data_IF_233627710239
#
_entry.id   IF_233627710239
#
_cell.length_a   1.000
_cell.length_b   1.000
_cell.length_c   1.000
_cell.angle_alpha   90.00
_cell.angle_beta   90.00
_cell.angle_gamma   90.00
#
_symmetry.space_group_name_H-M   'P 1'
#
loop_
_entity.id
_entity.type
_entity.pdbx_description
1 polymer ?
#
# COMPACT_ATOMS: atom_id res chain seq x y z
N UNK A 1 -9.36 -1.87 -8.76
CA UNK A 1 -8.21 -2.24 -9.70
C UNK A 1 -8.51 -1.04 -10.59
N UNK A 2 -7.42 0.18 -10.41
CA UNK A 2 -7.69 1.07 -11.11
C UNK A 2 -6.24 1.49 -11.68
N UNK A 3 -6.28 1.63 -13.04
CA UNK A 3 -5.40 2.33 -13.54
C UNK A 3 -4.54 3.64 -13.31
N UNK A 4 -3.21 4.09 -13.25
CA UNK A 4 -2.63 5.10 -12.11
C UNK A 4 -3.27 6.72 -13.15
N UNK A 5 -3.34 7.42 -12.15
CA UNK A 5 -4.18 8.60 -12.89
C UNK A 5 -5.48 8.54 -12.96
N UNK A 6 -6.33 7.72 -12.24
CA UNK A 6 -7.53 7.80 -13.10
C UNK A 6 -8.78 8.00 -11.43
N UNK A 7 -7.95 8.57 -10.77
CA UNK A 7 -8.17 9.57 -9.28
C UNK A 7 -8.76 8.31 -8.36
N UNK A 8 -8.00 7.32 -8.05
CA UNK A 8 -8.01 5.99 -7.23
C UNK A 8 -7.75 6.81 -5.53
N UNK A 9 -7.22 8.18 -5.28
CA UNK A 9 -7.17 8.60 -4.07
C UNK A 9 -8.36 9.70 -4.05
N UNK A 10 -9.38 9.76 -4.87
CA UNK A 10 -10.32 10.34 -4.64
C UNK A 10 -11.63 9.45 -4.13
N UNK A 11 -11.38 8.17 -5.20
CA UNK A 11 -12.17 6.86 -5.00
C UNK A 11 -12.77 6.52 -3.77
N UNK A 12 -11.17 6.31 -2.80
CA UNK A 12 -10.81 5.85 -1.46
C UNK A 12 -11.63 6.76 -0.62
N UNK A 13 -11.75 7.79 -0.60
CA UNK A 13 -11.97 9.06 0.17
C UNK A 13 -13.86 8.95 0.23
N UNK A 14 -14.39 9.00 -0.67
CA UNK A 14 -15.37 9.03 -1.19
C UNK A 14 -16.60 7.32 -0.89
N UNK A 15 -15.73 6.32 -0.81
CA UNK A 15 -15.60 4.72 -0.13
C UNK A 15 -15.69 5.40 1.70
N UNK A 16 -14.82 5.79 1.63
CA UNK A 16 -14.87 6.30 3.21
C UNK A 16 -16.28 6.77 3.91
N UNK A 17 -16.38 7.65 3.04
CA UNK A 17 -17.91 8.90 3.37
C UNK A 17 -18.92 7.78 3.41
N UNK A 18 -19.07 7.20 1.94
CA UNK A 18 -20.41 6.48 1.71
C UNK A 18 -20.86 5.54 2.40
N UNK A 19 -19.25 5.14 3.23
CA UNK A 19 -19.23 3.65 4.41
C UNK A 19 -19.67 3.81 5.63
N UNK A 20 -19.66 5.57 5.98
CA UNK A 20 -19.77 6.09 7.25
C UNK A 20 -18.88 5.81 7.95
N UNK A 21 -17.65 5.23 7.48
CA UNK A 21 -16.10 4.73 8.31
C UNK A 21 -15.59 5.98 9.46
N UNK A 22 -16.17 5.74 10.46
CA UNK A 22 -15.57 6.89 11.11
C UNK A 22 -14.27 6.81 12.19
N UNK A 23 -13.75 5.39 11.90
CA UNK A 23 -12.20 4.90 12.27
C UNK A 23 -11.73 4.11 10.84
N UNK A 24 -10.84 5.41 10.44
CA UNK A 24 -9.81 4.49 9.27
C UNK A 24 -8.82 5.00 9.01
N UNK A 25 -8.16 3.81 8.79
CA UNK A 25 -6.53 3.71 8.37
C UNK A 25 -6.36 3.74 6.97
N UNK A 26 -5.52 4.31 6.39
CA UNK A 26 -5.07 3.92 5.12
C UNK A 26 -3.40 3.67 4.72
N UNK A 27 -2.87 3.22 4.19
CA UNK A 27 -1.26 2.32 3.96
C UNK A 27 -1.16 2.59 2.51
N UNK A 28 0.44 3.27 2.68
CA UNK A 28 0.65 3.66 1.93
C UNK A 28 2.21 3.43 1.59
N UNK A 29 2.87 3.15 0.23
CA UNK A 29 3.92 2.84 0.06
C UNK A 29 4.90 3.45 0.48
N UNK A 30 5.16 5.07 0.43
CA UNK A 30 5.86 5.58 0.53
C UNK A 30 5.42 7.25 1.62
N UNK A 31 6.72 7.94 2.12
CA UNK A 31 6.03 9.13 2.68
C UNK A 31 5.33 10.29 1.87
N UNK A 32 6.26 10.47 0.49
CA UNK A 32 5.84 11.18 -0.55
C UNK A 32 4.38 10.79 -0.79
N UNK A 33 3.83 9.51 -1.28
CA UNK A 33 2.64 9.17 -1.68
C UNK A 33 1.40 9.50 -0.49
N UNK A 34 2.26 9.11 0.94
CA UNK A 34 1.25 9.78 2.47
C UNK A 34 1.04 11.15 2.51
N UNK A 35 1.62 11.78 2.21
CA UNK A 35 1.55 13.40 2.55
C UNK A 35 1.32 13.96 1.19
N UNK A 36 0.79 13.38 -0.15
CA UNK A 36 -0.08 13.33 -1.45
C UNK A 36 -1.11 13.06 -0.88
N UNK A 37 -1.73 11.69 -0.58
CA UNK A 37 -3.02 11.31 -0.28
C UNK A 37 -3.43 12.61 0.77
N UNK A 38 -2.89 12.56 1.99
CA UNK A 38 -3.50 13.25 2.95
C UNK A 38 -4.30 14.54 2.46
N UNK A 39 -3.12 15.25 1.76
CA UNK A 39 -3.35 16.83 1.05
C UNK A 39 -4.77 16.39 0.48
N UNK A 40 -4.97 15.80 -1.01
CA UNK A 40 -5.94 15.39 -1.57
C UNK A 40 -6.99 15.01 -0.90
N UNK A 41 -7.11 14.04 0.73
CA UNK A 41 -8.46 13.98 1.07
C UNK A 41 -8.37 15.04 2.23
N UNK A 42 -7.83 15.99 2.61
CA UNK A 42 -8.45 17.44 3.49
C UNK A 42 -9.02 17.72 2.45
N UNK A 43 -8.07 18.34 0.87
CA UNK A 43 -8.75 19.12 0.43
C UNK A 43 -10.24 18.88 0.28
N UNK A 44 -10.64 17.26 -0.39
CA UNK A 44 -11.74 17.23 -1.26
C UNK A 44 -12.47 16.49 -0.62
N UNK A 45 -12.51 16.26 0.97
CA UNK A 45 -13.10 15.67 1.70
C UNK A 45 -14.70 16.61 2.26
N UNK A 46 -15.76 15.81 1.99
CA UNK A 46 -17.05 16.67 2.26
C UNK A 46 -17.09 16.74 4.29
N UNK A 47 -16.52 15.57 4.52
CA UNK A 47 -16.63 15.55 6.17
C UNK A 47 -15.29 15.64 7.08
N UNK A 48 -15.53 16.72 7.91
CA UNK A 48 -14.17 17.14 8.73
C UNK A 48 -13.62 15.52 9.41
N UNK A 49 -12.70 15.29 9.25
CA UNK A 49 -11.57 14.57 10.30
C UNK A 49 -10.37 14.52 10.92
N UNK A 50 -9.98 13.79 12.12
CA UNK A 50 -8.68 14.19 12.82
C UNK A 50 -8.05 13.34 11.88
N UNK A 51 -6.19 13.58 11.84
CA UNK A 51 -5.42 12.75 10.90
C UNK A 51 -4.38 12.64 12.19
N UNK A 52 -3.66 11.81 11.96
CA UNK A 52 -2.61 11.08 12.90
C UNK A 52 -2.11 10.24 11.55
N UNK A 53 -0.36 10.80 11.33
CA UNK A 53 0.15 9.94 10.58
C UNK A 53 1.44 8.83 11.35
N UNK A 54 1.34 7.81 11.12
CA UNK A 54 2.44 6.72 12.13
C UNK A 54 3.49 6.31 10.69
N UNK A 55 4.69 6.40 11.03
CA UNK A 55 5.68 6.54 10.31
C UNK A 55 6.63 6.46 11.26
N UNK A 56 8.02 5.82 10.83
CA UNK A 56 9.24 6.04 11.55
C UNK A 56 10.28 6.73 10.70
N UNK A 57 11.58 7.44 11.09
CA UNK A 57 12.97 7.71 10.61
C UNK A 57 13.63 6.76 10.07
N UNK A 58 12.97 5.72 10.38
CA UNK A 58 13.81 4.11 9.56
C UNK A 58 13.56 4.36 7.91
N UNK A 59 12.08 4.47 7.70
CA UNK A 59 11.83 5.17 5.94
C UNK A 59 12.64 6.12 5.38
N UNK A 60 12.93 6.87 6.20
CA UNK A 60 14.19 7.90 5.27
C UNK A 60 15.50 7.50 5.09
N UNK A 61 15.92 6.36 5.55
CA UNK A 61 17.53 5.71 5.44
C UNK A 61 17.32 5.11 4.12
N UNK A 62 16.28 4.40 3.71
CA UNK A 62 16.50 3.17 2.74
C UNK A 62 16.32 4.59 1.18
N UNK A 63 17.06 4.51 0.59
CA UNK A 63 16.93 5.15 -0.81
C UNK A 63 16.73 4.04 -1.72
N UNK A 64 15.29 4.51 -2.22
CA UNK A 64 14.51 3.89 -3.12
C UNK A 64 15.02 5.17 -4.56
N UNK A 65 15.65 4.48 -5.57
CA UNK A 65 15.75 5.27 -6.49
C UNK A 65 14.55 6.19 -7.56
N UNK A 66 13.53 6.85 -6.72
CA UNK A 66 11.87 7.21 -6.89
C UNK A 66 12.41 8.87 -6.52
N UNK A 67 11.96 9.64 -7.11
CA UNK A 67 11.98 11.41 -6.77
C UNK A 67 11.27 11.31 -5.43
N UNK A 68 11.67 11.06 -4.23
CA UNK A 68 10.82 11.86 -3.13
C UNK A 68 10.84 12.72 -2.81
N UNK A 69 9.93 13.75 -2.91
CA UNK A 69 10.07 15.18 -2.60
C UNK A 69 10.32 15.57 -0.62
N UNK A 70 9.87 14.27 0.05
CA UNK A 70 10.11 14.27 1.12
C UNK A 70 10.70 13.24 1.56
N UNK A 71 11.81 13.94 2.56
CA UNK A 71 13.11 13.32 2.83
C UNK A 71 12.91 12.54 4.35
N UNK A 72 12.43 13.58 5.12
CA UNK A 72 11.81 13.58 6.15
C UNK A 72 11.01 13.39 6.96
N UNK A 73 10.57 12.62 7.85
CA UNK A 73 9.21 12.73 8.83
C UNK A 73 8.85 14.37 9.30
N UNK A 74 9.59 14.74 9.52
CA UNK A 74 9.81 16.19 10.14
C UNK A 74 9.93 17.35 8.93
N UNK A 75 9.33 16.74 7.55
CA UNK A 75 8.55 17.66 6.42
C UNK A 75 7.27 17.95 6.33
N UNK A 76 6.40 16.84 7.39
CA UNK A 76 4.98 16.73 7.50
C UNK A 76 4.65 18.08 7.88
N UNK A 77 3.22 18.47 7.26
CA UNK A 77 3.03 19.79 8.17
C UNK A 77 1.63 18.85 9.19
N UNK A 78 1.80 17.77 9.35
CA UNK A 78 0.52 17.54 10.26
C UNK A 78 1.04 16.51 11.36
N UNK A 79 0.42 16.20 12.38
CA UNK A 79 0.89 15.53 14.10
C UNK A 79 1.44 13.83 13.38
N UNK A 80 2.77 13.75 13.78
CA UNK A 80 3.32 12.59 13.18
C UNK A 80 3.69 11.44 14.58
N UNK A 81 3.72 10.22 14.72
CA UNK A 81 3.89 9.75 15.91
C UNK A 81 4.87 8.12 15.20
N UNK A 82 5.63 7.81 16.11
CA UNK A 82 6.09 6.19 15.77
C UNK A 82 5.61 5.39 17.41
N UNK A 83 4.59 6.19 18.39
CA UNK A 83 4.87 5.73 19.35
C UNK A 83 3.28 5.00 19.44
N UNK A 84 3.36 3.13 20.13
CA UNK A 84 1.53 3.33 20.01
C UNK A 84 0.79 3.24 21.14
N UNK A 85 1.25 4.12 22.30
CA UNK A 85 0.73 4.34 23.35
C UNK A 85 -0.51 5.52 22.80
N UNK A 86 0.56 6.57 21.76
CA UNK A 86 -0.58 7.57 21.03
C UNK A 86 -1.72 7.22 20.46
N UNK A 87 -1.22 6.09 19.63
CA UNK A 87 -2.04 5.55 18.37
C UNK A 87 -3.11 5.31 19.40
N UNK A 88 -2.91 4.19 20.23
CA UNK A 88 -3.95 3.72 21.34
C UNK A 88 -4.78 4.79 21.67
N UNK A 89 -4.28 6.07 22.28
CA UNK A 89 -5.11 7.10 22.52
C UNK A 89 -5.71 8.18 21.59
N UNK A 90 -5.37 8.01 20.36
CA UNK A 90 -5.67 8.51 19.53
C UNK A 90 -7.50 8.11 19.39
N UNK A 91 -7.48 6.75 18.98
CA UNK A 91 -8.28 5.85 18.00
C UNK A 91 -9.47 5.75 19.35
N UNK A 92 -9.28 5.83 20.61
CA UNK A 92 -10.07 5.63 22.17
C UNK A 92 -10.78 6.76 21.94
N UNK A 93 -10.35 7.96 21.68
CA UNK A 93 -10.86 9.42 21.41
C UNK A 93 -12.33 9.36 20.40
N UNK A 94 -13.37 9.97 20.72
CA UNK A 94 -14.06 10.54 19.80
C UNK A 94 -14.40 11.02 18.62
N UNK A 95 -15.01 11.16 17.65
CA UNK A 95 -15.07 11.84 15.98
C UNK A 95 -14.75 11.29 15.14
N UNK A 96 -15.11 11.59 13.98
CA UNK A 96 -14.31 10.96 13.00
C UNK A 96 -12.76 10.82 12.60
N UNK A 97 -12.10 10.17 12.68
CA UNK A 97 -10.57 9.78 12.60
C UNK A 97 -10.31 9.06 11.16
N UNK A 98 -8.50 9.44 11.20
CA UNK A 98 -8.23 9.12 10.14
C UNK A 98 -7.06 8.85 10.11
N UNK A 99 -6.07 7.79 9.95
CA UNK A 99 -4.48 7.04 10.34
C UNK A 99 -4.08 6.89 8.93
N UNK A 100 -3.34 7.79 8.37
CA UNK A 100 -1.96 7.49 7.12
C UNK A 100 -0.75 7.04 7.90
N UNK A 101 -0.94 5.85 7.28
CA UNK A 101 0.47 5.12 7.68
C UNK A 101 1.38 4.40 6.85
N UNK A 102 2.73 4.52 6.71
CA UNK A 102 3.32 3.60 5.44
C UNK A 102 3.49 2.24 6.07
N UNK A 103 3.42 1.16 5.22
CA UNK A 103 3.26 0.01 5.08
C UNK A 103 4.43 -0.75 6.38
N UNK A 104 5.52 -0.34 6.05
CA UNK A 104 6.37 -0.39 7.34
C UNK A 104 6.28 0.01 8.57
N UNK A 105 5.35 1.12 9.00
CA UNK A 105 5.01 1.59 9.98
C UNK A 105 3.66 0.39 10.77
N UNK A 106 3.27 0.00 9.91
CA UNK A 106 1.87 -0.94 10.14
C UNK A 106 2.11 -2.24 11.59
N UNK A 107 3.26 -1.98 11.69
CA UNK A 107 3.48 -3.31 13.21
C UNK A 107 2.91 -2.00 14.33
N UNK A 108 3.40 -1.11 14.06
CA UNK A 108 2.71 -0.05 15.29
C UNK A 108 1.46 -0.04 15.51
N UNK A 109 1.13 -0.20 14.47
CA UNK A 109 -0.45 0.07 14.57
C UNK A 109 -1.20 -1.27 15.15
N UNK A 110 -0.25 -2.53 14.53
CA UNK A 110 -1.01 -3.87 15.53
C UNK A 110 -0.94 -3.69 17.37
N UNK A 111 0.85 -3.28 17.40
CA UNK A 111 1.11 -3.18 18.56
C UNK A 111 0.13 -2.19 19.18
N UNK A 112 -0.16 -0.77 18.66
CA UNK A 112 -1.67 -0.19 19.47
C UNK A 112 -2.89 -1.40 19.73
N UNK A 113 -3.21 -1.96 18.88
CA UNK A 113 -4.39 -2.73 19.07
C UNK A 113 -4.41 -4.10 19.56
N UNK A 114 -3.34 -4.30 20.52
CA UNK A 114 -2.53 -5.38 21.46
C UNK A 114 -3.65 -5.11 22.36
N UNK A 115 -4.23 -3.84 22.65
CA UNK A 115 -5.01 -2.62 23.63
C UNK A 115 -6.71 -3.33 23.57
N UNK A 116 -7.01 -4.28 24.28
CA UNK A 116 -8.56 -4.87 23.49
C UNK A 116 -9.59 -3.49 23.73
N UNK A 117 -9.12 -2.27 24.46
CA UNK A 117 -10.10 -1.12 24.71
C UNK A 117 -9.80 -0.14 23.27
N UNK A 118 -8.51 -0.84 22.25
CA UNK A 118 -8.58 -0.01 21.17
C UNK A 118 -9.88 -0.45 20.04
N UNK A 119 -10.29 0.08 20.12
CA UNK A 119 -11.95 0.00 18.81
C UNK A 119 -11.32 -0.51 17.22
N UNK A 120 -12.30 -1.31 16.91
CA UNK A 120 -11.25 -1.91 15.61
C UNK A 120 -11.99 -0.54 14.27
N UNK A 121 -10.66 -0.67 13.39
CA UNK A 121 -11.10 -0.01 12.36
C UNK A 121 -12.66 -0.57 11.46
N UNK A 122 -13.10 0.75 11.53
CA UNK A 122 -14.37 0.85 10.17
C UNK A 122 -14.22 0.46 8.85
N UNK A 123 -12.82 1.03 8.76
CA UNK A 123 -12.05 0.69 7.46
C UNK A 123 -11.31 0.71 7.01
N UNK A 124 -10.54 -0.40 6.45
CA UNK A 124 -8.76 -0.20 6.29
C UNK A 124 -8.61 -0.22 4.90
N UNK A 125 -8.10 0.74 4.21
CA UNK A 125 -7.68 0.92 2.81
C UNK A 125 -6.22 0.46 2.53
N UNK A 126 -5.28 0.06 1.63
CA UNK A 126 -4.40 -0.42 1.19
C UNK A 126 -4.39 -0.06 -0.23
N UNK A 127 -3.56 1.07 -0.09
CA UNK A 127 -3.28 1.55 -1.35
C UNK A 127 -1.75 1.29 -2.15
N UNK A 128 -1.87 0.50 -3.48
CA UNK A 128 -0.77 0.11 -3.94
C UNK A 128 -0.42 -1.65 -3.50
N UNK A 129 -1.97 -1.71 -3.42
CA UNK A 129 -2.04 -3.35 -2.32
C UNK A 129 -0.84 -4.64 -3.18
N UNK A 130 -0.74 -4.22 -4.46
CA UNK A 130 -0.10 -5.45 -5.06
C UNK A 130 1.47 -5.65 -4.12
N UNK A 131 1.64 -4.65 -3.49
CA UNK A 131 2.72 -4.74 -2.68
C UNK A 131 2.35 -5.82 -1.04
N UNK A 132 1.51 -5.99 -0.90
CA UNK A 132 1.12 -7.16 0.59
C UNK A 132 1.13 -8.63 -0.30
N UNK A 133 1.45 -9.10 -1.59
CA UNK A 133 2.18 -10.08 -1.85
C UNK A 133 3.09 -10.45 -1.86
N UNK A 134 3.44 -11.89 -1.91
CA UNK A 134 4.77 -12.46 -1.70
C UNK A 134 4.76 -13.18 -0.56
N UNK A 135 5.98 -13.07 0.04
CA UNK A 135 5.73 -14.01 1.28
C UNK A 135 5.38 -13.07 2.72
N UNK A 136 4.66 -14.14 3.31
CA UNK A 136 4.08 -13.79 4.43
C UNK A 136 4.99 -13.61 5.76
N UNK A 137 4.43 -12.34 6.49
CA UNK A 137 5.80 -12.45 7.42
C UNK A 137 6.45 -10.91 8.11
N UNK A 138 5.92 -10.27 6.78
CA UNK A 138 6.61 -8.71 6.90
C UNK A 138 5.32 -8.10 7.17
N UNK A 139 6.51 -6.74 6.89
CA UNK A 139 5.43 -5.43 7.62
C UNK A 139 4.62 -5.31 6.36
N UNK A 140 4.39 -5.31 5.06
CA UNK A 140 3.17 -4.69 4.26
C UNK A 140 2.50 -6.30 4.24
N UNK A 141 2.55 -7.41 4.74
CA UNK A 141 1.60 -8.36 5.23
C UNK A 141 0.49 -8.23 6.19
N UNK A 142 1.56 -7.44 7.09
CA UNK A 142 0.52 -7.21 8.63
C UNK A 142 -0.69 -7.30 8.25
N UNK A 143 -1.31 -5.99 7.20
CA UNK A 143 -2.55 -6.02 6.91
C UNK A 143 -3.39 -6.68 6.52
N UNK A 144 -3.17 -8.08 6.02
CA UNK A 144 -3.78 -9.42 6.07
C UNK A 144 -4.38 -10.07 7.08
N UNK A 145 -3.79 -9.69 8.06
CA UNK A 145 -3.80 -10.28 9.32
C UNK A 145 -4.90 -9.68 10.40
N UNK A 146 -6.31 -10.22 10.33
CA UNK A 146 -7.00 -9.82 11.32
C UNK A 146 -6.95 -9.56 12.70
N UNK A 147 -6.05 -10.48 13.29
CA UNK A 147 -5.55 -10.78 14.33
C UNK A 147 -4.61 -9.71 14.97
N UNK A 148 -3.85 -9.33 13.80
CA UNK A 148 -2.90 -7.83 13.97
C UNK A 148 -3.33 -6.94 13.88
N UNK A 149 -4.44 -6.41 12.65
CA UNK A 149 -4.86 -4.91 12.67
C UNK A 149 -6.24 -5.49 12.72
N UNK A 150 -7.21 -4.99 13.31
CA UNK A 150 -8.69 -5.79 13.65
C UNK A 150 -9.42 -4.47 12.72
N UNK A 151 -10.26 -4.71 11.78
CA UNK A 151 -11.18 -3.85 10.86
C UNK A 151 -12.15 -4.23 10.58
N UNK A 152 -13.29 -4.26 10.59
CA UNK A 152 -15.05 -4.27 9.82
C UNK A 152 -14.39 -4.83 8.62
N UNK A 153 -13.82 -3.72 7.39
CA UNK A 153 -13.90 -3.55 6.47
C UNK A 153 -12.48 -3.41 6.10
N UNK A 154 -11.97 -4.42 4.68
CA UNK A 154 -10.82 -4.00 4.21
C UNK A 154 -10.93 -3.78 2.61
N UNK A 155 -10.49 -2.07 1.81
CA UNK A 155 -9.97 -1.98 0.61
C UNK A 155 -9.22 -1.85 -0.18
N UNK A 156 -8.53 -2.61 -0.85
CA UNK A 156 -7.71 -3.03 -1.43
C UNK A 156 -7.82 -2.38 -2.68
N UNK A 157 -6.37 -1.59 -2.98
CA UNK A 157 -6.50 -0.63 -4.36
C UNK A 157 -4.92 -1.06 -5.01
N UNK A 158 -4.98 -1.06 -6.38
CA UNK A 158 -4.00 -1.29 -7.03
C UNK A 158 -4.10 -0.83 -8.85
N UNK A 159 -3.21 -0.66 -9.47
CA UNK A 159 -3.43 -0.32 -10.70
C UNK A 159 -2.43 -1.70 -11.50
N UNK A 160 -1.71 -2.26 -10.93
CA UNK A 160 -1.04 -4.04 -11.37
C UNK A 160 -1.48 -4.78 -10.27
N UNK A 161 -2.26 -5.42 -10.11
CA UNK A 161 -2.88 -6.64 -9.31
C UNK A 161 -1.35 -8.00 -9.80
N UNK A 162 -0.90 -8.38 -8.82
CA UNK A 162 0.39 -9.86 -8.74
C UNK A 162 -0.48 -10.88 -8.61
N UNK A 163 -0.69 -11.49 -9.38
CA UNK A 163 -0.71 -12.99 -9.43
C UNK A 163 0.30 -14.32 -9.64
N UNK A 164 0.60 -15.19 -8.94
CA UNK A 164 1.14 -16.12 -8.98
C UNK A 164 0.46 -17.68 -9.95
N UNK A 165 1.96 -18.30 -10.43
CA UNK A 165 1.07 -19.59 -10.84
C UNK A 165 1.08 -20.47 -9.73
N UNK A 166 0.29 -21.46 -10.07
CA UNK A 166 -0.40 -22.58 -9.29
C UNK A 166 1.21 -23.24 -9.17
N UNK A 167 2.11 -23.14 -10.17
CA UNK A 167 3.37 -23.71 -9.98
C UNK A 167 4.38 -23.41 -9.12
N UNK A 168 4.57 -22.18 -8.80
CA UNK A 168 5.36 -20.82 -8.12
C UNK A 168 4.60 -21.44 -6.12
N UNK A 169 3.39 -21.43 -6.27
CA UNK A 169 2.49 -21.55 -4.73
C UNK A 169 2.77 -22.86 -4.69
N UNK A 170 3.04 -23.81 -5.76
CA UNK A 170 3.19 -25.40 -5.37
C UNK A 170 4.61 -25.15 -4.73
N UNK A 171 5.34 -25.03 -5.49
CA UNK A 171 7.31 -25.14 -4.99
C UNK A 171 7.06 -23.92 -3.67
N UNK A 172 6.82 -22.98 -3.27
CA UNK A 172 6.99 -22.21 -2.57
C UNK A 172 6.62 -22.48 -0.90
N UNK A 173 5.61 -23.44 -1.51
CA UNK A 173 5.19 -24.28 0.18
C UNK A 173 5.66 -25.55 0.36
N UNK A 174 6.09 -26.44 -0.75
CA UNK A 174 7.12 -27.69 -0.47
C UNK A 174 8.57 -26.86 -0.13
N UNK A 175 9.00 -25.64 0.03
CA UNK A 175 10.08 -24.77 0.55
C UNK A 175 9.38 -24.48 2.18
N UNK A 176 8.12 -24.33 2.74
CA UNK A 176 7.87 -24.21 3.59
C UNK A 176 7.26 -22.41 3.51
N UNK A 177 7.20 -22.07 2.53
CA UNK A 177 7.32 -20.59 2.21
C UNK A 177 5.77 -20.12 1.79
N UNK A 178 4.85 -19.76 2.08
CA UNK A 178 3.52 -19.23 1.92
C UNK A 178 4.00 -17.81 1.10
N UNK A 179 3.10 -18.03 -0.13
CA UNK A 179 3.23 -17.13 -1.19
C UNK A 179 1.38 -16.65 -1.26
N UNK A 180 1.36 -15.73 -1.26
CA UNK A 180 0.33 -14.92 -1.29
C UNK A 180 0.11 -13.80 -2.54
N UNK A 181 -0.72 -14.10 -3.77
CA UNK A 181 -1.54 -13.25 -4.72
C UNK A 181 -2.89 -13.10 -4.64
N UNK A 182 -2.68 -11.37 -5.09
CA UNK A 182 -4.09 -10.91 -5.02
C UNK A 182 -5.14 -11.70 -6.04
N UNK A 183 -5.04 -12.93 -6.48
CA UNK A 183 -6.00 -13.97 -7.09
C UNK A 183 -6.50 -14.81 -5.78
N UNK A 184 -6.03 -14.66 -4.54
CA UNK A 184 -6.84 -15.41 -3.33
C UNK A 184 -8.08 -14.47 -2.94
N UNK A 185 -9.41 -14.68 -3.26
CA UNK A 185 -10.35 -14.41 -3.09
C UNK A 185 -10.50 -13.83 -1.12
N UNK A 186 -10.05 -15.44 -0.89
CA UNK A 186 -9.93 -15.55 0.62
C UNK A 186 -9.13 -14.02 1.45
N UNK A 187 -8.57 -13.66 0.85
CA UNK A 187 -7.89 -12.81 1.52
C UNK A 187 -7.68 -11.92 1.15
N UNK A 188 -7.44 -11.35 -0.15
CA UNK A 188 -8.34 -9.67 -0.40
C UNK A 188 -9.82 -9.67 -1.00
N UNK A 189 -10.28 -10.50 -0.93
CA UNK A 189 -11.90 -10.42 -1.76
C UNK A 189 -12.13 -10.10 -2.83
N UNK A 190 -12.94 -10.12 -3.16
CA UNK A 190 -13.54 -10.34 -4.66
C UNK A 190 -13.72 -8.69 -5.11
N UNK A 191 -12.79 -8.69 -6.82
CA UNK A 191 -12.86 -7.61 -7.91
C UNK A 191 -14.44 -7.08 -7.48
N UNK A 192 -14.34 -5.58 -6.85
CA UNK A 192 -15.55 -4.81 -7.01
C UNK A 192 -15.91 -3.96 -8.31
N UNK A 193 -14.32 -3.57 -8.48
CA UNK A 193 -14.06 -2.73 -9.94
C UNK A 193 -13.20 -2.32 -10.98
N UNK A 194 -13.30 -2.74 -11.75
CA UNK A 194 -11.87 -2.73 -12.84
C UNK A 194 -12.11 -1.84 -13.67
N UNK A 195 -11.20 -0.99 -14.09
CA UNK A 195 -10.65 0.11 -14.88
C UNK A 195 -9.09 -0.12 -15.59
N UNK A 196 -9.04 -1.04 -16.91
CA UNK A 196 -7.91 -1.01 -17.34
C UNK A 196 -7.64 0.47 -18.06
N UNK A 197 -6.10 0.39 -18.41
CA UNK A 197 -6.00 1.57 -18.75
C UNK A 197 -6.33 2.26 -19.69
N UNK A 198 -6.49 1.08 -20.85
CA UNK A 198 -6.89 1.19 -22.46
C UNK A 198 -8.68 1.36 -21.85
N UNK A 199 -9.24 1.13 -20.86
CA UNK A 199 -10.67 1.24 -20.64
C UNK A 199 -10.39 2.96 -20.14
N UNK A 200 -9.43 3.60 -19.48
CA UNK A 200 -9.43 4.31 -19.28
C UNK A 200 -9.21 5.71 -20.55
N UNK A 201 -7.86 5.07 -21.11
CA UNK A 201 -8.28 6.37 -22.48
C UNK A 201 -9.33 6.12 -23.47
N UNK A 202 -10.16 5.15 -23.65
CA UNK A 202 -11.43 5.34 -24.22
C UNK A 202 -12.63 6.28 -23.35
N UNK A 203 -12.04 6.01 -22.65
CA UNK A 203 -13.42 6.67 -21.45
C UNK A 203 -12.82 8.79 -21.57
N UNK A 204 -11.76 9.24 -22.19
CA UNK A 204 -11.21 10.27 -22.03
C UNK A 204 -10.40 10.65 -20.56
N UNK A 205 -10.39 9.65 -20.11
CA UNK A 205 -9.70 9.66 -18.52
C UNK A 205 -8.32 10.10 -18.27
N UNK A 206 -7.71 9.62 -19.28
CA UNK A 206 -6.00 8.77 -19.79
C UNK A 206 -5.91 9.90 -21.02
N UNK A 207 -4.65 10.37 -21.22
CA UNK A 207 -4.24 10.29 -22.91
C UNK A 207 -3.89 8.84 -23.62
N UNK A 208 -4.17 9.03 -24.59
CA UNK A 208 -3.03 8.00 -25.26
C UNK A 208 -1.73 8.12 -25.12
N UNK A 209 -1.14 6.73 -25.28
CA UNK A 209 0.46 6.70 -25.16
C UNK A 209 1.48 5.90 -26.04
N UNK A 210 2.57 6.45 -26.27
CA UNK A 210 3.65 5.89 -27.32
C UNK A 210 4.10 4.65 -26.87
N UNK A 211 4.39 3.50 -27.07
CA UNK A 211 5.83 2.78 -26.55
C UNK A 211 6.90 2.66 -27.63
N UNK A 212 7.78 3.35 -27.08
CA UNK A 212 8.92 3.36 -27.62
C UNK A 212 10.07 2.16 -27.09
N UNK A 213 10.41 1.14 -27.65
CA UNK A 213 11.45 0.47 -27.37
C UNK A 213 12.68 0.74 -28.43
N UNK A 214 13.66 0.87 -27.24
CA UNK A 214 15.21 1.08 -27.22
C UNK A 214 15.78 -0.05 -26.84
N UNK A 215 16.39 -0.62 -28.07
CA UNK A 215 17.25 -1.84 -28.33
C UNK A 215 18.74 -1.43 -27.54
N UNK A 216 19.10 -2.01 -26.54
CA UNK A 216 20.96 -1.66 -26.64
C UNK A 216 20.98 -3.20 -27.12
N UNK A 217 22.01 -2.60 -27.74
CA UNK A 217 23.05 -3.65 -28.11
C UNK A 217 24.20 -4.08 -27.38
N UNK A 218 24.18 -4.60 -25.77
CA UNK A 218 25.47 -4.66 -24.95
C UNK A 218 25.78 -5.87 -25.17
N UNK A 219 26.79 -6.40 -25.61
CA UNK A 219 27.24 -7.77 -25.10
C UNK A 219 26.90 -8.57 -23.37
N UNK A 220 27.66 -7.36 -22.64
CA UNK A 220 27.49 -7.78 -21.55
C UNK A 220 26.33 -8.33 -21.03
N UNK A 221 25.19 -7.21 -21.41
CA UNK A 221 23.96 -7.93 -20.87
C UNK A 221 23.30 -9.13 -21.50
N UNK A 222 23.63 -8.91 -23.00
CA UNK A 222 23.10 -10.67 -23.74
C UNK A 222 23.57 -11.56 -22.73
N UNK A 223 24.84 -11.35 -22.29
CA UNK A 223 25.48 -12.51 -21.70
C UNK A 223 25.05 -12.93 -20.17
N UNK A 224 24.45 -12.08 -19.71
CA UNK A 224 23.98 -11.90 -18.06
C UNK A 224 22.54 -12.58 -18.51
N UNK A 225 21.71 -12.08 -19.59
CA UNK A 225 20.25 -12.58 -19.95
C UNK A 225 20.57 -13.91 -20.26
N UNK A 226 21.63 -14.83 -20.93
CA UNK A 226 21.83 -16.27 -21.49
C UNK A 226 22.47 -16.81 -19.77
N UNK A 227 23.02 -16.63 -19.52
CA UNK A 227 23.23 -17.28 -18.21
C UNK A 227 22.31 -17.04 -17.10
N UNK A 228 21.02 -16.35 -16.81
CA UNK A 228 20.15 -16.18 -16.33
C UNK A 228 20.53 -16.07 -14.91
N UNK A 229 21.41 -15.24 -14.60
CA UNK A 229 22.35 -14.56 -13.35
C UNK A 229 21.18 -13.45 -13.28
N UNK A 230 20.46 -13.35 -11.46
CA UNK A 230 19.88 -12.93 -10.77
C UNK A 230 21.02 -11.72 -10.50
N UNK A 231 20.77 -10.22 -11.10
CA UNK A 231 21.42 -9.28 -10.51
C UNK A 231 21.38 -8.85 -9.42
N UNK A 232 22.31 -9.09 -8.52
CA UNK A 232 22.06 -8.60 -7.11
C UNK A 232 22.43 -7.37 -7.34
N UNK A 233 21.26 -6.42 -7.09
CA UNK A 233 21.24 -4.71 -6.54
C UNK A 233 21.85 -4.32 -5.25
N UNK A 234 21.65 -4.94 -3.95
CA UNK A 234 21.48 -5.51 -2.80
C UNK A 234 21.03 -6.75 -2.44
N UNK A 235 21.96 -6.22 -0.97
CA UNK A 235 21.78 -7.94 0.19
C UNK A 235 20.33 -8.99 -0.16
N UNK A 236 19.45 -7.42 -0.32
CA UNK A 236 18.03 -7.97 -0.26
C UNK A 236 16.82 -7.82 -1.22
N UNK A 237 17.46 -7.47 -2.56
CA UNK A 237 16.69 -7.17 -3.72
C UNK A 237 17.83 -7.92 -4.77
N UNK A 238 17.07 -9.15 -5.43
CA UNK A 238 17.50 -9.86 -6.88
C UNK A 238 16.30 -9.53 -7.89
N UNK A 239 17.23 -9.19 -8.64
CA UNK A 239 16.10 -8.81 -9.84
C UNK A 239 16.40 -9.37 -11.25
N UNK A 240 15.25 -10.53 -11.67
CA UNK A 240 15.63 -11.42 -12.84
C UNK A 240 15.42 -11.14 -14.58
#
# INVERSE_FOLDING_TARGET
>A
IMACGTGKTFTTLWVKERQFAKSTLVLLPSLSLLSQTLREWTFAANETFDVLCVCSDQTVGKQSNTDEIIHSVKDMSFPVTSEPQEISAFLKGDGNKVIFSTYQSSPLIAEAQIDTLVPDFDLVIADEAHRCTGTTGNAFTTILDQSLIRANKRLFTTATPRTYSANLKKKSSEMGVDVTGMDDEAIFGQVLYALPFGEAIKRGLLTDYQVVLVGVDNPMIADWIQRRQLIQTDENNAVD
#
